data_IF_341268883748
#
_entry.id   IF_341268883748
#
_cell.length_a   1.000
_cell.length_b   1.000
_cell.length_c   1.000
_cell.angle_alpha   90.00
_cell.angle_beta   90.00
_cell.angle_gamma   90.00
#
_symmetry.space_group_name_H-M   'P 1'
#
loop_
_entity.id
_entity.type
_entity.pdbx_description
1 polymer ?
#
# COMPACT_ATOMS: atom_id res chain seq x y z
N UNK A 1 -47.13 32.88 -19.62
CA UNK A 1 -45.54 32.41 -20.28
C UNK A 1 -44.63 31.92 -19.18
N UNK A 2 -44.74 30.21 -18.31
CA UNK A 2 -43.89 29.99 -17.27
C UNK A 2 -42.73 30.57 -17.71
N UNK A 3 -41.91 30.95 -16.48
CA UNK A 3 -40.33 31.41 -16.17
C UNK A 3 -40.08 30.19 -16.63
N UNK A 4 -39.02 29.65 -17.58
CA UNK A 4 -37.82 28.52 -17.21
C UNK A 4 -36.90 28.99 -16.72
N UNK A 5 -36.79 28.41 -15.20
CA UNK A 5 -35.13 28.95 -13.95
C UNK A 5 -34.56 27.83 -15.06
N UNK A 6 -33.51 28.48 -15.44
CA UNK A 6 -32.14 27.36 -15.59
C UNK A 6 -31.90 26.71 -14.72
N UNK A 7 -31.40 26.06 -14.97
CA UNK A 7 -31.06 24.67 -14.23
C UNK A 7 -29.56 24.97 -13.89
N UNK A 8 -28.70 24.79 -12.20
CA UNK A 8 -27.71 25.22 -12.17
C UNK A 8 -26.31 24.66 -12.71
N UNK A 9 -25.63 25.42 -13.69
CA UNK A 9 -24.43 24.75 -14.39
C UNK A 9 -23.65 23.91 -13.51
N UNK A 10 -23.86 22.95 -13.52
CA UNK A 10 -23.02 21.87 -12.70
C UNK A 10 -21.39 22.18 -12.89
N UNK A 11 -20.52 22.89 -11.56
CA UNK A 11 -18.97 23.14 -11.75
C UNK A 11 -18.39 22.15 -12.53
N UNK A 12 -17.79 22.05 -13.33
CA UNK A 12 -16.90 21.05 -13.79
C UNK A 12 -16.08 21.21 -13.26
N UNK A 13 -15.92 19.78 -12.32
CA UNK A 13 -14.65 19.53 -11.08
C UNK A 13 -13.43 18.56 -12.22
N UNK A 14 -12.54 19.33 -11.73
CA UNK A 14 -10.96 18.99 -12.15
C UNK A 14 -10.98 17.41 -12.17
N UNK A 15 -10.56 16.15 -13.24
CA UNK A 15 -10.63 15.10 -13.01
C UNK A 15 -9.87 14.62 -12.05
N UNK A 16 -8.85 15.37 -11.39
CA UNK A 16 -7.66 14.82 -10.09
C UNK A 16 -8.81 14.96 -9.24
N UNK A 17 -9.73 16.30 -9.03
CA UNK A 17 -10.60 16.48 -7.57
C UNK A 17 -11.37 15.58 -7.95
N UNK A 18 -11.92 14.91 -8.96
CA UNK A 18 -13.18 13.73 -9.00
C UNK A 18 -12.68 12.51 -8.74
N UNK A 19 -11.82 12.30 -9.02
CA UNK A 19 -10.94 11.44 -8.64
C UNK A 19 -11.07 10.94 -7.26
N UNK A 20 -10.50 12.30 -6.56
CA UNK A 20 -10.03 12.13 -4.69
C UNK A 20 -11.67 11.92 -4.23
N UNK A 21 -12.39 12.66 -4.53
CA UNK A 21 -13.23 12.32 -4.08
C UNK A 21 -14.36 10.85 -4.28
N UNK A 22 -13.82 10.18 -5.25
CA UNK A 22 -14.64 8.95 -5.32
C UNK A 22 -13.57 7.50 -4.83
N UNK A 23 -12.18 8.26 -4.54
CA UNK A 23 -11.55 7.65 -3.37
C UNK A 23 -12.02 7.71 -2.56
N UNK A 24 -12.26 8.65 -1.96
CA UNK A 24 -12.45 9.32 -0.23
C UNK A 24 -13.75 8.48 0.13
N UNK A 25 -14.81 8.45 -0.62
CA UNK A 25 -15.83 8.05 -0.59
C UNK A 25 -16.01 6.74 -0.92
N UNK A 26 -14.95 5.67 -1.07
CA UNK A 26 -14.88 4.51 -1.36
C UNK A 26 -14.24 4.24 0.03
N UNK A 27 -13.21 4.55 0.36
CA UNK A 27 -12.35 4.34 1.75
C UNK A 27 -13.34 4.55 2.41
N UNK A 28 -14.11 4.79 2.71
CA UNK A 28 -14.88 5.49 3.94
C UNK A 28 -15.71 4.15 3.78
N UNK A 29 -16.86 3.52 2.75
CA UNK A 29 -17.66 3.03 2.62
C UNK A 29 -16.97 1.44 2.60
N UNK A 30 -16.05 1.15 2.36
CA UNK A 30 -15.22 0.32 2.30
C UNK A 30 -14.47 -0.34 3.92
N UNK A 31 -14.60 0.76 4.17
CA UNK A 31 -13.97 0.82 6.20
C UNK A 31 -15.12 0.49 7.08
N UNK A 32 -16.52 0.81 6.51
CA UNK A 32 -17.76 0.22 7.02
C UNK A 32 -18.23 -0.67 6.56
N UNK A 33 -18.48 -1.29 5.32
CA UNK A 33 -18.86 -2.48 4.80
C UNK A 33 -17.93 -3.76 4.41
N UNK A 34 -16.71 -3.65 4.33
CA UNK A 34 -16.23 -4.35 3.98
C UNK A 34 -15.89 -3.87 2.21
N UNK A 35 -14.87 -4.35 1.16
CA UNK A 35 -14.13 -4.34 -0.28
C UNK A 35 -15.67 -5.12 -0.65
N UNK A 36 -15.90 -5.90 -0.41
CA UNK A 36 -17.30 -6.73 -0.77
C UNK A 36 -18.88 -6.45 -0.63
N UNK A 37 -18.81 -5.72 0.33
CA UNK A 37 -19.90 -4.88 0.75
C UNK A 37 -20.51 -3.69 -0.14
N UNK A 38 -18.95 -3.24 -0.40
CA UNK A 38 -19.17 -1.87 -1.08
C UNK A 38 -19.47 -2.11 -2.59
N UNK A 39 -20.66 -1.10 -3.38
CA UNK A 39 -20.67 -1.45 -4.91
C UNK A 39 -20.36 0.09 -5.39
N UNK A 40 -20.04 -0.18 -7.05
CA UNK A 40 -19.76 1.04 -7.62
C UNK A 40 -20.72 2.05 -7.30
N UNK A 41 -22.14 2.04 -7.54
CA UNK A 41 -23.13 2.80 -7.41
C UNK A 41 -23.35 3.41 -6.01
N UNK A 42 -22.83 2.53 -4.85
CA UNK A 42 -23.29 3.20 -3.45
C UNK A 42 -22.05 4.14 -3.37
N UNK A 43 -20.88 3.58 -4.28
CA UNK A 43 -19.86 4.82 -3.83
C UNK A 43 -20.25 6.11 -4.82
N UNK A 44 -20.74 5.96 -6.02
CA UNK A 44 -21.03 7.02 -7.05
C UNK A 44 -22.59 7.89 -6.43
N UNK A 45 -23.13 7.25 -5.57
CA UNK A 45 -24.81 7.90 -4.81
C UNK A 45 -24.07 8.60 -3.78
N UNK A 46 -22.88 7.97 -2.75
CA UNK A 46 -22.25 9.18 -1.69
C UNK A 46 -21.86 10.03 -2.31
N UNK A 47 -21.05 10.35 -3.33
CA UNK A 47 -19.77 10.81 -4.18
C UNK A 47 -20.78 11.92 -4.93
N UNK A 48 -21.93 11.92 -4.85
CA UNK A 48 -22.91 12.65 -5.49
C UNK A 48 -22.34 12.72 -7.28
N UNK A 49 -22.04 11.58 -8.07
CA UNK A 49 -21.64 11.92 -9.10
C UNK A 49 -22.22 10.62 -9.82
N UNK A 50 -22.23 10.65 -11.44
CA UNK A 50 -23.05 9.76 -12.36
C UNK A 50 -22.12 8.65 -12.23
N UNK A 51 -22.33 7.25 -12.78
CA UNK A 51 -21.77 6.38 -12.65
C UNK A 51 -20.85 6.46 -13.69
N UNK A 52 -21.32 7.15 -14.68
CA UNK A 52 -20.41 7.02 -15.75
C UNK A 52 -18.92 8.23 -15.93
N UNK A 53 -19.02 9.02 -14.59
CA UNK A 53 -18.05 9.83 -14.18
C UNK A 53 -17.22 8.74 -13.45
N UNK A 54 -17.65 7.59 -12.64
CA UNK A 54 -16.43 6.68 -11.64
C UNK A 54 -16.01 6.27 -12.84
N UNK A 55 -16.21 5.52 -13.90
CA UNK A 55 -15.80 4.93 -14.76
C UNK A 55 -14.84 5.59 -15.92
N UNK A 56 -15.10 7.09 -15.88
CA UNK A 56 -14.06 8.09 -16.10
C UNK A 56 -12.51 7.54 -15.83
N UNK A 57 -12.75 7.82 -14.57
CA UNK A 57 -11.99 7.80 -13.20
C UNK A 57 -11.24 6.55 -12.81
N UNK A 58 -11.86 5.33 -12.74
CA UNK A 58 -11.41 4.19 -12.02
C UNK A 58 -12.10 2.40 -13.10
N UNK A 59 -11.51 1.77 -13.91
CA UNK A 59 -12.20 0.58 -15.03
C UNK A 59 -13.14 -0.35 -13.73
N UNK A 60 -12.64 -0.25 -12.67
CA UNK A 60 -13.39 -1.00 -11.52
C UNK A 60 -13.35 -0.43 -10.46
N UNK A 61 -13.40 -0.77 -9.07
CA UNK A 61 -13.37 -0.47 -7.89
C UNK A 61 -11.91 -1.28 -6.99
N UNK A 62 -11.95 -2.50 -7.65
CA UNK A 62 -10.30 -2.86 -7.93
C UNK A 62 -9.11 -1.67 -7.80
N UNK A 63 -9.37 -1.07 -9.01
CA UNK A 63 -8.44 -0.28 -8.90
C UNK A 63 -8.40 1.42 -8.18
N UNK A 64 -9.07 1.65 -7.42
CA UNK A 64 -9.02 2.21 -6.60
C UNK A 64 -8.07 1.96 -5.59
N UNK A 65 -8.30 0.59 -5.09
CA UNK A 65 -6.79 -0.04 -4.34
C UNK A 65 -5.75 -0.20 -4.68
N UNK A 66 -5.55 -0.14 -5.91
CA UNK A 66 -4.19 0.30 -7.00
C UNK A 66 -3.13 1.22 -6.64
N UNK A 67 -4.36 2.50 -6.36
CA UNK A 67 -3.89 3.50 -5.96
C UNK A 67 -3.30 3.80 -5.00
N UNK A 68 -3.54 3.19 -3.96
CA UNK A 68 -3.32 2.67 -2.31
C UNK A 68 -1.65 1.94 -2.86
N UNK A 69 -1.43 0.93 -3.54
CA UNK A 69 0.06 0.44 -3.58
C UNK A 69 0.72 1.53 -4.61
N UNK A 70 0.24 2.35 -5.30
CA UNK A 70 1.10 2.85 -6.29
C UNK A 70 1.72 4.29 -5.24
N UNK A 71 0.90 4.59 -4.23
CA UNK A 71 1.27 6.19 -4.09
C UNK A 71 1.78 5.49 -2.60
N UNK A 72 1.95 4.24 -1.39
CA UNK A 72 2.55 3.18 -0.87
C UNK A 72 3.81 2.96 -1.49
N UNK A 73 4.08 3.07 -2.78
CA UNK A 73 5.22 3.02 -3.38
C UNK A 73 6.31 3.99 -3.79
N UNK A 74 5.42 5.06 -3.72
CA UNK A 74 5.93 5.92 -4.01
C UNK A 74 6.62 6.89 -3.03
N UNK A 75 6.01 6.74 -2.11
CA UNK A 75 5.96 6.68 -0.84
C UNK A 75 7.36 6.21 -0.18
N UNK A 76 7.39 4.95 -0.05
CA UNK A 76 8.81 4.10 0.30
C UNK A 76 9.80 4.40 -0.33
N UNK A 77 9.73 4.53 -1.65
CA UNK A 77 10.87 4.53 -2.59
C UNK A 77 11.11 5.92 -2.59
N UNK A 78 10.57 6.65 -2.44
CA UNK A 78 11.08 8.09 -2.58
C UNK A 78 11.46 8.52 -1.16
N UNK A 79 11.08 8.20 0.16
CA UNK A 79 11.54 8.65 1.29
C UNK A 79 13.08 7.92 1.37
N UNK A 80 12.95 6.22 1.31
CA UNK A 80 14.54 5.38 1.30
C UNK A 80 15.80 6.66 0.52
N UNK A 81 15.27 6.56 -0.47
CA UNK A 81 16.27 6.73 -1.68
C UNK A 81 17.22 7.88 -1.04
N UNK A 82 16.70 8.99 -0.17
CA UNK A 82 17.41 10.00 0.26
C UNK A 82 18.05 9.96 1.82
N UNK A 83 17.25 8.45 2.73
CA UNK A 83 18.53 8.35 4.11
C UNK A 83 18.80 7.02 4.37
N UNK A 84 18.76 6.28 2.97
CA UNK A 84 19.55 5.35 2.83
C UNK A 84 20.64 5.61 2.36
N UNK A 85 21.42 6.87 1.66
CA UNK A 85 22.68 7.02 1.64
C UNK A 85 23.58 6.92 2.35
N UNK A 86 24.92 6.24 2.47
CA UNK A 86 25.70 5.76 3.25
C UNK A 86 25.40 5.14 4.38
N UNK A 87 24.10 4.00 3.98
CA UNK A 87 23.77 2.83 5.20
C UNK A 87 24.12 1.94 3.94
N UNK A 88 24.61 0.52 4.94
CA UNK A 88 24.69 -0.89 4.22
C UNK A 88 23.76 -1.55 3.90
N UNK A 89 23.82 -2.69 3.09
CA UNK A 89 22.71 -3.23 2.61
C UNK A 89 21.46 -3.96 4.13
N UNK A 90 22.31 -4.06 4.92
CA UNK A 90 21.72 -4.49 6.47
C UNK A 90 20.63 -3.19 6.66
N UNK A 91 21.29 -2.05 6.97
CA UNK A 91 20.86 -0.79 7.78
C UNK A 91 19.69 -0.64 6.36
N UNK A 92 19.87 -0.68 4.92
CA UNK A 92 18.54 -0.20 4.16
C UNK A 92 18.15 -1.06 4.45
N UNK A 93 17.96 -2.29 4.68
CA UNK A 93 16.70 -3.23 4.99
C UNK A 93 15.82 -3.33 6.30
N UNK A 94 16.62 -2.42 7.49
CA UNK A 94 16.41 -2.14 8.38
C UNK A 94 15.40 -0.57 8.19
N UNK A 95 15.95 0.30 7.57
CA UNK A 95 15.39 1.22 6.92
C UNK A 95 13.91 1.19 6.11
N UNK A 96 13.73 0.73 5.40
CA UNK A 96 13.18 0.24 4.46
C UNK A 96 11.48 -0.75 5.25
N UNK A 97 12.02 -1.71 6.41
CA UNK A 97 11.20 -2.36 7.19
C UNK A 97 10.41 -1.07 7.94
N UNK A 98 11.27 0.23 8.69
CA UNK A 98 10.42 0.95 9.16
C UNK A 98 9.53 1.93 8.42
N UNK A 99 10.14 2.10 7.45
CA UNK A 99 9.15 2.89 6.28
C UNK A 99 8.03 2.02 5.69
N UNK A 100 8.02 0.18 5.55
CA UNK A 100 7.16 0.02 5.95
C UNK A 100 6.05 -0.02 6.72
N UNK A 101 6.57 0.14 8.10
CA UNK A 101 5.69 -0.06 9.39
C UNK A 101 4.95 1.17 9.27
N UNK A 102 5.40 2.03 9.24
CA UNK A 102 5.02 3.55 9.20
C UNK A 102 3.81 3.58 7.85
N UNK A 103 4.19 3.29 6.91
CA UNK A 103 3.06 3.38 5.78
C UNK A 103 1.68 2.34 5.93
N UNK A 104 1.74 1.41 6.98
CA UNK A 104 0.56 0.31 7.31
C UNK A 104 -0.01 1.22 8.45
N UNK A 105 0.48 1.87 9.48
CA UNK A 105 0.25 2.51 10.49
C UNK A 105 -1.04 3.57 10.14
N UNK A 106 -0.33 4.51 9.32
CA UNK A 106 -1.25 5.60 8.40
C UNK A 106 -2.06 5.17 7.89
N UNK A 107 -1.64 3.60 6.93
CA UNK A 107 -3.10 3.42 6.04
C UNK A 107 -4.31 2.95 7.21
N UNK A 108 -4.11 2.50 7.95
CA UNK A 108 -4.78 1.98 9.08
C UNK A 108 -5.91 0.54 8.57
N UNK A 109 -5.98 0.09 9.61
CA UNK A 109 -6.75 -1.36 9.95
C UNK A 109 -7.71 -1.62 8.98
N UNK A 110 -8.75 -0.60 9.07
CA UNK A 110 -9.44 -0.98 7.88
C UNK A 110 -9.42 -1.43 6.27
N UNK A 111 -8.79 -0.40 6.00
CA UNK A 111 -8.02 -0.18 4.72
C UNK A 111 -7.02 -1.60 4.23
N UNK A 112 -6.01 -1.76 5.45
CA UNK A 112 -5.62 -3.20 5.55
C UNK A 112 -6.23 -4.49 5.35
N UNK A 113 -7.73 -4.38 5.65
CA UNK A 113 -8.08 -5.95 5.74
C UNK A 113 -8.84 -5.70 4.58
N UNK A 114 -9.36 -4.45 3.77
CA UNK A 114 -9.58 -4.60 2.50
C UNK A 114 -8.55 -4.86 1.37
N UNK A 115 -7.39 -4.57 1.63
CA UNK A 115 -5.98 -4.81 1.11
C UNK A 115 -5.46 -6.34 0.83
N UNK A 116 -5.86 -6.87 2.27
CA UNK A 116 -5.63 -8.12 2.68
C UNK A 116 -6.19 -9.38 1.85
N UNK A 117 -7.21 -9.09 0.81
CA UNK A 117 -8.10 -10.04 -0.20
C UNK A 117 -7.76 -10.92 -1.08
N UNK A 118 -7.95 -12.04 -0.63
CA UNK A 118 -7.50 -13.30 -1.29
C UNK A 118 -7.20 -13.77 -2.73
N UNK A 119 -7.83 -12.48 -3.48
CA UNK A 119 -7.88 -12.37 -4.98
C UNK A 119 -7.30 -10.83 -5.42
N UNK A 120 -6.39 -10.33 -4.41
CA UNK A 120 -5.43 -9.28 -4.87
C UNK A 120 -4.32 -9.27 -5.02
N UNK A 121 -4.24 -9.36 -6.58
CA UNK A 121 -2.94 -9.75 -7.47
C UNK A 121 -1.51 -8.07 -7.18
N UNK A 122 -2.13 -7.85 -6.23
CA UNK A 122 -1.02 -6.72 -6.19
C UNK A 122 0.00 -7.00 -5.14
N UNK A 123 -0.50 -8.58 -4.51
CA UNK A 123 0.59 -8.49 -3.90
C UNK A 123 1.86 -9.67 -4.20
N UNK A 124 1.39 -10.25 -5.72
CA UNK A 124 2.34 -10.98 -6.26
C UNK A 124 3.26 -10.24 -7.14
N UNK A 125 3.02 -9.12 -7.49
CA UNK A 125 3.40 -8.12 -8.31
C UNK A 125 4.85 -7.67 -8.57
N UNK A 126 5.76 -7.92 -9.91
CA UNK A 126 7.06 -6.85 -9.29
C UNK A 126 6.73 -5.54 -8.90
N UNK A 127 6.94 -4.97 -7.85
CA UNK A 127 6.32 -3.51 -7.25
C UNK A 127 7.76 -2.68 -7.17
N UNK A 128 7.65 -1.51 -7.75
CA UNK A 128 8.72 -0.40 -7.22
C UNK A 128 9.51 -0.89 -5.73
N UNK A 129 8.66 -1.04 -4.82
CA UNK A 129 9.28 -1.05 -3.52
C UNK A 129 9.90 -2.83 -3.73
N UNK A 130 9.80 -3.88 -4.32
CA UNK A 130 10.32 -5.18 -4.61
C UNK A 130 11.90 -5.02 -5.27
N UNK A 131 11.85 -4.34 -6.38
CA UNK A 131 12.67 -4.09 -7.29
C UNK A 131 13.78 -3.28 -6.59
N UNK A 132 13.42 -2.16 -5.74
CA UNK A 132 14.71 -1.74 -4.72
C UNK A 132 14.91 -2.49 -3.69
N UNK A 133 14.11 -3.46 -3.53
CA UNK A 133 14.83 -4.44 -2.20
C UNK A 133 15.36 -5.13 -2.98
N UNK A 134 15.10 -5.88 -4.02
CA UNK A 134 16.01 -6.75 -4.56
C UNK A 134 17.37 -5.90 -4.94
N UNK A 135 17.39 -4.94 -5.46
CA UNK A 135 19.25 -3.72 -5.69
C UNK A 135 19.82 -4.06 -4.01
N UNK A 136 19.05 -3.83 -3.59
CA UNK A 136 20.10 -3.94 -2.02
C UNK A 136 20.06 -5.21 -1.92
N UNK A 137 19.44 -6.49 -1.55
CA UNK A 137 19.61 -7.85 -1.57
C UNK A 137 21.18 -8.23 -2.57
N UNK A 138 20.82 -7.67 -3.95
CA UNK A 138 21.65 -8.31 -4.75
C UNK A 138 23.72 -7.52 -4.49
N UNK A 139 23.61 -6.35 -3.94
CA UNK A 139 24.15 -5.37 -3.57
C UNK A 139 25.24 -6.15 -2.10
N UNK A 140 24.16 -6.26 -1.34
CA UNK A 140 24.87 -7.05 0.10
C UNK A 140 25.15 -8.52 -0.12
N UNK A 141 24.70 -8.99 -1.02
CA UNK A 141 25.48 -10.25 -1.51
C UNK A 141 26.74 -10.34 -2.46
N UNK A 142 26.90 -9.16 -2.90
CA UNK A 142 28.21 -8.93 -4.01
C UNK A 142 29.03 -8.09 -3.14
N UNK A 143 28.70 -7.09 -1.90
CA UNK A 143 29.57 -6.74 -1.10
C UNK A 143 30.00 -7.47 0.17
N UNK A 144 29.82 -8.73 0.19
CA UNK A 144 29.34 -9.79 1.35
C UNK A 144 29.17 -8.92 2.70
N UNK A 145 28.21 -8.48 2.71
CA UNK A 145 27.37 -8.18 4.05
C UNK A 145 25.79 -8.91 4.28
N UNK A 146 25.80 -9.64 3.01
CA UNK A 146 24.82 -10.19 2.97
C UNK A 146 24.96 -11.86 2.55
N UNK A 147 24.51 -13.11 3.26
CA UNK A 147 25.38 -14.31 2.68
C UNK A 147 24.62 -14.53 1.71
N UNK A 148 25.41 -15.28 0.19
CA UNK A 148 25.17 -15.95 -0.74
C UNK A 148 24.92 -17.63 -1.13
N UNK A 149 24.88 -17.97 -0.06
CA UNK A 149 24.54 -19.58 0.00
C UNK A 149 22.94 -19.77 -0.01
N UNK A 150 22.03 -18.28 0.22
CA UNK A 150 20.57 -18.55 -0.30
C UNK A 150 20.38 -17.43 -1.28
N UNK A 151 19.38 -17.89 -2.24
CA UNK A 151 18.92 -16.89 -3.18
C UNK A 151 18.67 -15.72 -2.93
N UNK A 152 18.95 -14.80 -3.48
CA UNK A 152 18.40 -13.24 -3.38
C UNK A 152 16.93 -13.38 -3.22
N UNK A 153 16.02 -14.49 -4.25
CA UNK A 153 14.65 -14.35 -4.52
C UNK A 153 14.01 -15.23 -3.08
N UNK A 154 14.74 -15.92 -2.42
CA UNK A 154 14.24 -16.69 -1.32
C UNK A 154 14.67 -15.39 -0.47
N UNK A 155 15.53 -14.84 0.21
CA UNK A 155 15.70 -13.45 0.82
C UNK A 155 14.43 -12.53 1.00
N UNK A 156 14.18 -11.90 -0.16
CA UNK A 156 12.91 -11.21 -0.75
C UNK A 156 11.85 -11.70 0.02
N UNK A 157 11.36 -13.59 -0.94
CA UNK A 157 10.09 -13.72 -0.11
C UNK A 157 9.68 -13.99 0.99
N UNK A 158 11.08 -14.48 1.86
CA UNK A 158 10.82 -14.17 3.51
C UNK A 158 11.01 -13.09 3.87
N UNK A 159 11.26 -12.07 3.27
CA UNK A 159 11.44 -10.60 4.03
C UNK A 159 9.58 -9.95 4.14
N UNK A 160 9.33 -10.38 2.96
CA UNK A 160 7.64 -9.70 2.38
C UNK A 160 6.94 -10.77 3.10
N UNK A 161 7.13 -11.87 3.29
CA UNK A 161 6.23 -12.84 4.08
C UNK A 161 6.28 -12.28 5.45
N UNK A 162 7.29 -12.21 6.57
CA UNK A 162 7.07 -11.78 7.48
C UNK A 162 6.46 -10.57 7.60
N UNK A 163 6.88 -9.50 6.79
CA UNK A 163 6.58 -7.79 7.15
C UNK A 163 4.87 -8.28 6.91
N UNK A 164 4.37 -9.05 5.77
CA UNK A 164 2.44 -8.88 5.71
C UNK A 164 2.10 -9.91 6.61
N UNK A 165 2.55 -10.48 7.05
CA UNK A 165 2.03 -11.56 8.05
C UNK A 165 2.12 -11.16 9.28
N UNK A 166 3.16 -9.84 9.93
CA UNK A 166 2.69 -9.14 10.87
C UNK A 166 1.53 -8.40 10.66
N UNK A 167 1.71 -7.63 9.34
CA UNK A 167 0.60 -6.66 9.30
C UNK A 167 -0.94 -7.28 9.52
N UNK A 168 -1.01 -8.64 8.66
CA UNK A 168 -2.07 -9.21 8.37
C UNK A 168 -2.27 -9.27 10.30
N UNK A 169 -1.72 -10.47 10.84
CA UNK A 169 -2.08 -10.31 12.22
C UNK A 169 -2.44 -9.21 13.15
N UNK A 170 -1.54 -8.11 13.47
CA UNK A 170 -1.97 -6.71 13.16
C UNK A 170 -3.40 -6.35 13.38
N UNK A 171 -3.80 -6.30 12.23
CA UNK A 171 -5.50 -6.40 11.46
C UNK A 171 -6.37 -7.67 12.25
N UNK A 172 -5.99 -8.53 12.38
CA UNK A 172 -6.36 -10.01 12.92
C UNK A 172 -6.90 -9.24 14.66
N UNK A 173 -5.80 -8.89 15.53
CA UNK A 173 -6.03 -8.29 16.37
C UNK A 173 -6.45 -7.18 16.93
N UNK A 174 -7.08 -6.49 16.02
CA UNK A 174 -7.47 -4.82 16.03
C UNK A 174 -6.18 -4.24 16.58
N UNK A 175 -5.29 -4.28 16.01
CA UNK A 175 -3.92 -3.01 16.85
C UNK A 175 -3.93 -3.60 18.15
N UNK A 176 -4.21 -4.69 18.27
CA UNK A 176 -3.61 -5.17 19.73
C UNK A 176 -2.65 -4.95 20.15
N UNK A 177 -1.44 -4.57 19.57
CA UNK A 177 0.01 -4.28 19.71
C UNK A 177 0.56 -3.20 19.01
N UNK A 178 1.95 -2.53 19.04
CA UNK A 178 2.42 -1.71 18.89
C UNK A 178 3.32 -2.66 17.12
N UNK A 179 2.62 -1.90 15.58
CA UNK A 179 3.27 -2.37 14.63
C UNK A 179 4.73 -2.11 14.51
N UNK A 180 4.91 -1.23 14.53
CA UNK A 180 6.69 -0.87 14.34
C UNK A 180 7.38 -1.39 15.33
N UNK A 181 7.08 -1.54 16.69
CA UNK A 181 8.20 -2.34 17.59
C UNK A 181 7.94 -4.26 17.14
N UNK A 182 7.09 -4.26 16.86
CA UNK A 182 7.02 -5.71 16.02
C UNK A 182 7.60 -5.99 15.18
N UNK A 183 7.04 -4.87 14.13
CA UNK A 183 8.06 -5.37 12.60
C UNK A 183 9.44 -5.01 13.05
N UNK A 184 9.95 -3.99 14.09
CA UNK A 184 11.39 -4.02 14.35
C UNK A 184 12.20 -5.50 14.76
N UNK A 185 11.21 -5.83 15.86
CA UNK A 185 12.18 -7.20 16.24
C UNK A 185 12.00 -8.15 15.72
N UNK A 186 11.30 -8.58 14.78
CA UNK A 186 11.35 -9.46 13.28
C UNK A 186 12.18 -9.49 12.60
N UNK A 187 12.58 -7.77 12.13
CA UNK A 187 13.36 -7.67 11.30
C UNK A 187 15.06 -7.61 11.99
N UNK A 188 14.95 -7.37 13.62
CA UNK A 188 16.72 -7.91 13.83
C UNK A 188 16.69 -8.94 14.03
N UNK A 189 16.12 -10.20 14.01
CA UNK A 189 16.23 -11.58 14.00
C UNK A 189 16.34 -11.27 12.15
N UNK A 190 15.46 -11.96 11.02
CA UNK A 190 15.77 -11.66 9.95
C UNK A 190 16.83 -10.79 9.66
N UNK A 191 17.86 -10.27 9.66
CA UNK A 191 18.95 -9.23 9.49
C UNK A 191 19.95 -10.11 9.98
N UNK A 192 20.02 -10.69 11.68
CA UNK A 192 21.03 -11.54 12.31
C UNK A 192 20.83 -12.84 11.26
N UNK A 193 19.82 -13.34 10.43
CA UNK A 193 19.89 -14.91 9.81
C UNK A 193 20.58 -14.67 8.88
N UNK A 194 20.76 -13.27 8.12
CA UNK A 194 21.05 -12.98 6.70
C UNK A 194 22.79 -12.29 6.83
N UNK A 195 22.87 -12.21 7.79
CA UNK A 195 24.51 -11.35 7.92
C UNK A 195 25.61 -12.76 7.65
N UNK A 196 26.38 -12.28 7.24
CA UNK A 196 27.33 -13.14 6.84
C UNK A 196 28.34 -13.56 8.11
#
# INVERSE_FOLDING_TARGET
>A
MPEVIPKPKRAYRKTSETQQIIFDTAMTLMSEKGFQGTTVREICAAACIPVGTFYNCYKSKVDILRRIYDEGDAYICGSISREAEGLDAIGQLRLFSEYYARLNEQTGIEVLRVLFYPSNEWFSMNRPMQVFIRKVVDSGQRGGAIRSDLSADGIIDCLFDILRGICYNWCVCNGAFDLSIRIKAHMDLFCAAITT
#
